data_IF_721695891363
#
_entry.id   IF_721695891363
#
_cell.length_a   1.000
_cell.length_b   1.000
_cell.length_c   1.000
_cell.angle_alpha   90.00
_cell.angle_beta   90.00
_cell.angle_gamma   90.00
#
_symmetry.space_group_name_H-M   'P 1'
#
loop_
_entity.id
_entity.type
_entity.pdbx_description
1 polymer ?
#
# COMPACT_ATOMS: atom_id res chain seq x y z
N UNK A 1 -6.72 24.51 -7.55
CA UNK A 1 -5.23 23.80 -8.41
C UNK A 1 -5.83 23.11 -9.64
N UNK A 2 -5.28 23.48 -10.91
CA UNK A 2 -4.60 22.75 -11.51
C UNK A 2 -4.27 21.40 -12.01
N UNK A 3 -4.27 19.85 -11.44
CA UNK A 3 -3.56 19.18 -11.06
C UNK A 3 -4.09 17.99 -12.15
N UNK A 4 -2.27 17.27 -12.92
CA UNK A 4 -2.75 16.64 -13.56
C UNK A 4 -2.00 15.27 -12.59
N UNK A 5 -2.59 14.42 -12.80
CA UNK A 5 -2.45 12.73 -12.25
C UNK A 5 -1.94 12.03 -13.35
N UNK A 6 -0.83 11.31 -13.65
CA UNK A 6 -0.09 10.62 -14.40
C UNK A 6 0.29 9.15 -13.42
N UNK A 7 -0.56 8.48 -14.89
CA UNK A 7 -0.57 6.52 -14.06
C UNK A 7 -0.32 6.13 -15.27
N UNK A 8 -0.06 4.28 -14.97
CA UNK A 8 -0.35 3.68 -16.03
C UNK A 8 -2.13 3.29 -16.21
N UNK A 9 -2.44 2.82 -17.10
CA UNK A 9 -3.71 2.12 -17.18
C UNK A 9 -5.16 3.01 -16.52
N UNK A 10 -5.73 2.17 -15.79
CA UNK A 10 -6.98 2.86 -15.40
C UNK A 10 -6.59 2.70 -13.76
N UNK A 11 -7.38 4.18 -13.12
CA UNK A 11 -7.70 4.56 -11.85
C UNK A 11 -8.29 3.43 -11.65
N UNK A 12 -9.38 2.65 -11.88
CA UNK A 12 -10.26 1.98 -11.21
C UNK A 12 -9.49 0.87 -10.84
N UNK A 13 -8.62 0.12 -11.19
CA UNK A 13 -7.49 -0.64 -10.88
C UNK A 13 -7.51 -1.33 -9.61
N UNK A 14 -7.93 -2.58 -8.99
CA UNK A 14 -7.94 -3.09 -8.24
C UNK A 14 -6.61 -3.75 -6.85
N UNK A 15 -5.66 -2.51 -6.73
CA UNK A 15 -4.42 -2.59 -5.90
C UNK A 15 -4.57 -1.63 -4.82
N UNK A 16 -3.77 -1.47 -4.03
CA UNK A 16 -3.63 -0.68 -2.45
C UNK A 16 -2.88 1.09 -3.56
N UNK A 17 -2.40 0.77 -4.65
CA UNK A 17 -1.58 2.09 -4.98
C UNK A 17 -2.37 2.74 -5.71
N UNK A 18 -3.44 2.12 -6.30
CA UNK A 18 -5.09 2.97 -6.94
C UNK A 18 -5.89 3.19 -6.22
N UNK A 19 -5.75 2.35 -5.48
CA UNK A 19 -7.05 2.90 -4.72
C UNK A 19 -6.69 3.96 -3.96
N UNK A 20 -5.15 4.83 -3.06
CA UNK A 20 -4.84 5.74 -2.81
C UNK A 20 -4.68 6.75 -3.91
N UNK A 21 -4.36 6.25 -5.18
CA UNK A 21 -4.59 7.08 -5.92
C UNK A 21 -6.35 7.85 -6.10
N UNK A 22 -6.85 7.22 -6.30
CA UNK A 22 -8.85 7.11 -6.46
C UNK A 22 -8.75 8.30 -4.63
N UNK A 23 -8.63 7.90 -3.71
CA UNK A 23 -8.57 8.59 -2.52
C UNK A 23 -7.93 9.94 -3.04
N UNK A 24 -6.88 10.04 -3.07
CA UNK A 24 -6.47 11.64 -3.29
C UNK A 24 -7.05 12.22 -4.19
N UNK A 25 -7.29 11.78 -5.42
CA UNK A 25 -8.10 12.23 -6.54
C UNK A 25 -9.52 12.76 -6.48
N UNK A 26 -10.15 11.77 -5.38
CA UNK A 26 -11.57 12.72 -5.26
C UNK A 26 -11.41 13.84 -3.94
N UNK A 27 -10.67 13.76 -3.32
CA UNK A 27 -10.27 14.75 -1.61
C UNK A 27 -9.89 16.28 -2.67
N UNK A 28 -8.90 15.73 -3.51
CA UNK A 28 -8.62 17.24 -4.44
C UNK A 28 -9.50 17.89 -5.15
N UNK A 29 -10.53 16.86 -5.48
CA UNK A 29 -11.54 17.53 -6.54
C UNK A 29 -12.53 17.78 -5.18
N UNK A 30 -12.65 17.43 -4.26
CA UNK A 30 -13.90 18.14 -3.10
C UNK A 30 -13.20 19.20 -2.50
N UNK A 31 -12.28 19.58 -2.36
CA UNK A 31 -11.56 20.84 -2.07
C UNK A 31 -11.57 21.55 -3.40
N UNK A 32 -12.37 21.38 -4.49
CA UNK A 32 -12.36 22.21 -5.56
C UNK A 32 -10.98 22.39 -6.37
N UNK A 33 -10.26 21.64 -6.34
CA UNK A 33 -9.42 21.37 -7.35
C UNK A 33 -9.57 20.71 -8.78
N UNK A 34 -8.75 21.30 -9.79
CA UNK A 34 -9.87 20.48 -10.85
C UNK A 34 -8.50 19.27 -11.41
N UNK A 35 -8.21 18.06 -11.41
CA UNK A 35 -7.48 16.70 -11.57
C UNK A 35 -7.73 15.93 -12.94
N UNK A 36 -6.93 16.68 -13.61
CA UNK A 36 -7.12 16.01 -14.89
C UNK A 36 -6.26 14.29 -14.53
N UNK A 37 -6.66 12.86 -15.53
CA UNK A 37 -5.63 12.07 -15.15
C UNK A 37 -5.22 11.64 -16.49
N UNK A 38 -4.11 11.48 -16.62
CA UNK A 38 -3.27 11.38 -17.90
C UNK A 38 -2.37 10.03 -17.82
N UNK A 39 -3.49 9.08 -18.40
CA UNK A 39 -2.87 7.91 -18.86
C UNK A 39 -1.87 7.46 -19.87
N UNK A 40 -0.77 6.20 -19.58
CA UNK A 40 -0.37 5.83 -20.00
C UNK A 40 -0.65 4.09 -20.43
N UNK A 41 -0.49 3.37 -21.55
CA UNK A 41 -0.63 2.26 -21.72
C UNK A 41 0.13 1.23 -21.11
N UNK A 42 -0.97 0.44 -20.08
CA UNK A 42 0.51 -0.52 -19.22
C UNK A 42 1.28 -1.69 -20.00
N UNK A 43 2.48 -1.64 -20.20
CA UNK A 43 3.01 -2.67 -20.99
C UNK A 43 4.11 -3.70 -19.50
N UNK A 44 5.47 -4.01 -20.07
CA UNK A 44 6.27 -4.29 -19.58
C UNK A 44 7.43 -3.55 -19.13
N UNK A 45 8.16 -3.94 -18.63
CA UNK A 45 9.37 -2.86 -18.30
C UNK A 45 9.84 -2.32 -19.40
N UNK A 46 10.44 -2.92 -19.76
CA UNK A 46 11.41 -2.64 -21.17
C UNK A 46 10.63 -1.96 -21.92
N UNK A 47 9.65 -1.69 -22.26
CA UNK A 47 8.92 -1.31 -23.34
C UNK A 47 8.38 0.06 -22.76
N UNK A 48 8.50 0.26 -21.56
CA UNK A 48 8.31 1.57 -20.70
C UNK A 48 9.46 2.68 -21.29
N UNK A 49 10.54 2.09 -20.68
CA UNK A 49 12.04 2.69 -21.33
C UNK A 49 11.90 3.52 -22.41
N UNK A 50 11.35 2.27 -23.40
CA UNK A 50 11.16 3.41 -24.87
C UNK A 50 10.42 5.11 -25.13
N UNK A 51 9.16 5.01 -23.81
CA UNK A 51 8.32 6.02 -23.77
C UNK A 51 9.01 7.43 -23.21
N UNK A 52 10.07 7.14 -22.92
CA UNK A 52 11.28 8.67 -23.11
C UNK A 52 11.91 9.35 -24.24
N UNK A 53 11.45 8.20 -25.45
CA UNK A 53 11.52 8.78 -27.00
C UNK A 53 10.39 10.00 -27.41
N UNK A 54 9.07 9.34 -26.54
CA UNK A 54 7.91 9.73 -27.31
C UNK A 54 7.82 11.16 -27.42
N UNK A 55 7.99 12.44 -28.37
CA UNK A 55 7.85 13.33 -29.04
C UNK A 55 6.67 13.60 -28.74
N UNK A 56 5.10 12.78 -28.53
CA UNK A 56 3.52 13.07 -28.45
C UNK A 56 3.34 13.23 -27.06
N UNK A 57 3.88 12.00 -26.21
CA UNK A 57 3.81 12.52 -24.94
C UNK A 57 4.74 13.90 -24.37
N UNK A 58 5.60 14.02 -24.97
CA UNK A 58 6.60 15.50 -24.54
C UNK A 58 5.37 16.43 -24.84
N UNK A 59 5.06 16.25 -26.10
CA UNK A 59 4.46 17.35 -26.06
C UNK A 59 2.92 17.40 -25.68
N UNK A 60 2.16 16.13 -25.34
CA UNK A 60 1.21 16.21 -24.36
C UNK A 60 1.19 17.07 -23.20
N UNK A 61 2.39 16.58 -22.38
CA UNK A 61 2.99 17.25 -21.25
C UNK A 61 2.92 18.89 -21.18
N UNK A 62 3.63 19.23 -22.17
CA UNK A 62 4.37 20.57 -22.70
C UNK A 62 2.82 21.62 -22.74
N UNK A 63 1.80 20.79 -23.52
CA UNK A 63 1.09 21.37 -23.75
C UNK A 63 -0.42 21.69 -22.63
N UNK A 64 0.24 20.77 -21.32
CA UNK A 64 -1.08 20.49 -20.52
C UNK A 64 -1.22 22.09 -19.59
N UNK A 65 -2.43 22.88 -19.67
CA UNK A 65 -2.34 24.06 -18.59
C UNK A 65 -2.46 23.29 -17.33
N UNK A 66 -1.02 23.03 -16.48
CA UNK A 66 -1.10 22.53 -15.54
C UNK A 66 -0.71 23.36 -14.27
N UNK A 67 -1.40 23.47 -13.30
CA UNK A 67 -0.39 24.07 -11.90
C UNK A 67 0.48 22.98 -11.19
N UNK A 68 0.44 22.07 -11.50
CA UNK A 68 1.45 20.85 -11.09
C UNK A 68 0.93 19.73 -11.31
N UNK A 69 2.58 18.82 -12.09
CA UNK A 69 1.96 17.50 -12.48
C UNK A 69 2.14 16.53 -11.36
N UNK A 70 1.71 15.57 -10.62
CA UNK A 70 1.73 14.26 -9.94
C UNK A 70 2.18 13.35 -10.72
N UNK A 71 3.11 12.20 -10.69
CA UNK A 71 3.29 11.11 -11.29
C UNK A 71 2.97 9.91 -10.49
N UNK A 72 2.79 9.07 -10.75
CA UNK A 72 2.89 8.08 -9.86
C UNK A 72 3.99 7.47 -10.38
N UNK A 73 4.43 7.03 -9.00
CA UNK A 73 6.31 6.44 -8.86
C UNK A 73 6.08 5.36 -10.49
N UNK A 74 5.10 4.41 -10.27
CA UNK A 74 5.58 3.29 -10.91
C UNK A 74 5.54 3.72 -12.72
N UNK A 75 5.46 4.62 -12.57
CA UNK A 75 5.78 6.02 -14.05
C UNK A 75 7.13 6.20 -14.47
N UNK A 76 8.24 5.87 -13.44
CA UNK A 76 9.67 6.04 -13.33
C UNK A 76 9.66 5.67 -14.71
N UNK A 77 9.71 4.11 -15.30
CA UNK A 77 10.84 3.87 -16.64
C UNK A 77 9.88 4.21 -17.57
N UNK A 78 9.02 5.50 -17.33
CA UNK A 78 8.32 6.05 -18.62
C UNK A 78 9.32 7.20 -18.51
N UNK A 79 9.12 7.90 -17.36
CA UNK A 79 10.03 9.38 -17.71
C UNK A 79 11.07 9.84 -16.69
N UNK A 80 11.70 9.01 -16.38
CA UNK A 80 13.78 8.84 -15.95
C UNK A 80 14.03 9.70 -16.83
N UNK A 81 13.80 10.00 -18.08
CA UNK A 81 14.67 10.85 -18.63
C UNK A 81 13.46 12.00 -19.63
N UNK A 82 12.28 11.36 -19.67
CA UNK A 82 11.50 12.65 -19.72
C UNK A 82 11.62 13.44 -19.38
N UNK A 83 11.35 13.72 -17.76
CA UNK A 83 11.41 14.53 -16.71
C UNK A 83 12.76 15.81 -17.21
N UNK A 84 13.79 14.90 -17.00
CA UNK A 84 14.59 16.13 -17.59
C UNK A 84 14.77 17.03 -18.77
N UNK A 85 13.82 16.36 -19.77
CA UNK A 85 13.28 17.12 -21.03
C UNK A 85 12.33 18.27 -20.91
N UNK A 86 11.28 17.88 -19.73
CA UNK A 86 10.21 18.58 -19.64
C UNK A 86 10.51 19.49 -18.95
N UNK A 87 11.05 19.40 -17.41
CA UNK A 87 11.73 20.52 -16.99
C UNK A 87 12.42 21.96 -17.47
N UNK A 88 12.70 21.72 -18.61
CA UNK A 88 13.55 22.72 -19.50
C UNK A 88 12.25 23.42 -20.33
N UNK A 89 11.20 23.14 -19.96
CA UNK A 89 9.88 23.29 -21.34
C UNK A 89 8.48 23.37 -20.35
N UNK A 90 8.52 23.69 -19.22
CA UNK A 90 7.55 23.93 -18.44
C UNK A 90 7.59 24.04 -17.11
N UNK A 91 6.69 24.88 -16.83
CA UNK A 91 6.88 25.95 -15.00
C UNK A 91 6.56 25.60 -14.42
N UNK A 92 5.37 24.34 -14.30
CA UNK A 92 4.63 23.25 -13.08
C UNK A 92 5.74 22.56 -12.69
N UNK A 93 5.94 22.23 -11.42
CA UNK A 93 6.66 21.43 -10.55
C UNK A 93 6.07 19.93 -10.61
N UNK A 94 7.15 18.99 -10.95
CA UNK A 94 6.78 17.87 -10.62
C UNK A 94 7.21 17.42 -9.37
N UNK A 95 6.07 16.32 -9.34
CA UNK A 95 5.75 15.99 -7.87
C UNK A 95 5.35 14.73 -8.22
N UNK A 96 6.33 13.77 -7.16
CA UNK A 96 6.02 12.54 -7.16
C UNK A 96 5.23 11.52 -6.07
N UNK A 97 4.41 10.94 -6.36
CA UNK A 97 3.54 10.20 -5.36
C UNK A 97 4.38 8.94 -5.31
N UNK A 98 4.49 8.37 -4.15
CA UNK A 98 5.74 7.23 -4.17
C UNK A 98 4.86 5.82 -3.11
N UNK A 99 4.69 4.85 -3.83
CA UNK A 99 3.79 3.98 -2.93
C UNK A 99 4.88 2.65 -2.44
N UNK A 100 5.75 2.29 -3.50
CA UNK A 100 6.83 1.76 -3.08
C UNK A 100 7.82 1.55 -4.31
N UNK A 101 9.10 1.48 -3.83
CA UNK A 101 9.78 0.86 -5.28
C UNK A 101 10.42 -0.24 -5.60
N UNK A 102 10.00 0.25 -6.78
CA UNK A 102 10.23 -1.51 -7.36
C UNK A 102 11.34 -2.24 -7.13
N UNK A 103 12.63 -1.12 -6.88
CA UNK A 103 14.27 -1.99 -6.57
C UNK A 103 13.96 -2.95 -5.43
N UNK A 104 12.93 -1.98 -4.05
CA UNK A 104 12.63 -2.70 -2.78
C UNK A 104 11.99 -4.18 -3.22
N UNK A 105 11.27 -4.32 -4.44
CA UNK A 105 10.72 -5.76 -3.98
C UNK A 105 11.33 -7.27 -4.03
N UNK A 106 10.65 -8.04 -4.42
CA UNK A 106 12.22 -9.39 -4.31
C UNK A 106 12.54 -9.68 -6.08
N UNK A 107 13.45 -9.48 -6.67
CA UNK A 107 14.18 -9.38 -8.05
C UNK A 107 15.14 -10.07 -7.93
N UNK A 108 15.88 -10.66 -9.36
CA UNK A 108 17.45 -10.98 -8.96
C UNK A 108 18.25 -9.74 -8.99
N UNK A 109 19.57 -10.10 -8.39
CA UNK A 109 20.34 -8.99 -8.07
C UNK A 109 20.84 -8.02 -9.41
N UNK A 110 20.75 -8.53 -10.59
CA UNK A 110 21.10 -7.89 -11.78
C UNK A 110 19.95 -6.92 -12.31
N UNK A 111 18.32 -7.29 -11.96
CA UNK A 111 17.10 -6.73 -12.22
C UNK A 111 17.09 -5.58 -11.43
N UNK A 112 17.33 -5.69 -9.87
CA UNK A 112 17.51 -4.52 -8.79
C UNK A 112 18.49 -2.99 -9.07
N UNK A 113 19.16 -3.88 -10.12
CA UNK A 113 20.24 -3.00 -10.18
C UNK A 113 20.03 -1.81 -10.94
N UNK A 114 19.16 -2.81 -12.13
CA UNK A 114 18.65 -1.84 -13.37
C UNK A 114 17.71 -0.54 -12.74
N UNK A 115 16.96 -1.46 -12.02
CA UNK A 115 15.87 -0.51 -11.22
C UNK A 115 16.26 0.44 -10.37
N UNK A 116 17.41 0.47 -9.32
CA UNK A 116 17.97 1.32 -8.93
C UNK A 116 18.27 2.63 -9.85
N UNK A 117 18.89 1.93 -10.81
CA UNK A 117 19.40 2.72 -11.38
C UNK A 117 19.14 3.92 -12.44
N UNK A 118 17.49 3.26 -12.72
CA UNK A 118 16.50 4.46 -13.56
C UNK A 118 15.76 4.77 -12.28
N UNK A 119 15.24 4.39 -11.03
CA UNK A 119 14.60 5.46 -10.18
C UNK A 119 15.44 6.39 -9.40
N UNK A 120 17.09 6.22 -9.25
CA UNK A 120 17.70 7.39 -9.08
C UNK A 120 17.81 8.13 -10.52
N UNK A 121 17.67 8.00 -11.42
CA UNK A 121 17.55 8.89 -12.48
C UNK A 121 16.32 9.96 -12.53
N UNK A 122 15.29 8.79 -12.56
CA UNK A 122 13.66 9.54 -12.12
C UNK A 122 13.75 10.78 -10.96
N UNK A 123 14.17 10.60 -9.89
CA UNK A 123 14.31 10.78 -8.86
C UNK A 123 14.86 12.23 -8.83
N UNK A 124 15.88 12.44 -9.73
CA UNK A 124 16.96 13.50 -9.94
C UNK A 124 16.36 15.23 -10.74
N UNK A 125 14.79 14.42 -11.21
CA UNK A 125 14.28 15.18 -11.82
C UNK A 125 12.42 15.98 -11.17
N UNK A 126 12.43 15.06 -9.51
CA UNK A 126 11.57 15.71 -9.33
C UNK A 126 11.29 16.79 -8.30
N UNK A 127 10.88 17.34 -8.68
CA UNK A 127 10.92 18.94 -6.92
C UNK A 127 10.21 18.54 -5.80
N UNK A 128 9.36 17.40 -5.79
CA UNK A 128 8.90 16.96 -4.13
C UNK A 128 8.38 15.97 -4.23
N UNK A 129 7.89 14.58 -3.25
CA UNK A 129 7.58 13.91 -3.04
C UNK A 129 6.34 14.07 -2.14
N UNK A 130 5.22 13.12 -2.51
CA UNK A 130 4.11 12.48 -2.04
C UNK A 130 4.72 10.84 -1.22
N UNK A 131 4.75 10.99 0.10
CA UNK A 131 5.33 9.36 0.17
C UNK A 131 3.88 8.57 1.43
N UNK A 132 3.34 6.93 1.02
CA UNK A 132 2.17 6.63 1.65
C UNK A 132 3.15 6.23 2.94
N UNK A 133 4.48 6.28 3.46
CA UNK A 133 4.64 5.68 4.61
C UNK A 133 6.27 6.64 4.57
N UNK A 134 6.21 6.55 6.19
CA UNK A 134 8.10 7.36 6.56
C UNK A 134 9.25 5.99 6.15
N UNK A 135 8.89 4.96 6.10
CA UNK A 135 9.83 3.73 5.22
C UNK A 135 9.78 3.62 4.03
N UNK A 136 8.94 4.29 3.39
CA UNK A 136 8.89 4.16 1.77
C UNK A 136 9.75 5.74 1.11
N UNK A 137 9.77 6.81 2.29
CA UNK A 137 10.21 8.13 2.43
C UNK A 137 11.93 7.96 2.52
N UNK A 138 12.60 7.06 3.74
CA UNK A 138 13.24 6.40 3.86
C UNK A 138 14.37 5.84 2.71
N UNK A 139 13.38 5.02 2.51
CA UNK A 139 13.96 4.09 1.14
C UNK A 139 14.53 4.84 0.04
N UNK A 140 13.74 6.05 -0.09
CA UNK A 140 13.51 6.69 -1.28
C UNK A 140 15.18 7.53 -1.22
N UNK A 141 14.99 7.75 -0.24
CA UNK A 141 16.19 9.02 0.71
C UNK A 141 17.86 8.11 0.83
N UNK A 142 18.02 6.96 0.92
CA UNK A 142 18.52 6.13 0.61
C UNK A 142 19.08 5.63 -0.37
N UNK A 143 18.59 5.41 -1.05
CA UNK A 143 18.43 5.01 -2.97
C UNK A 143 18.97 6.46 -3.52
N UNK A 144 18.58 7.62 -3.21
CA UNK A 144 19.14 8.54 -3.88
C UNK A 144 20.72 9.15 -3.27
N UNK A 145 20.47 9.32 -2.10
CA UNK A 145 21.75 9.95 -0.95
C UNK A 145 21.42 11.03 -0.82
N UNK A 146 20.08 11.64 -0.79
CA UNK A 146 19.83 13.03 -0.39
C UNK A 146 18.12 12.89 0.30
N UNK A 147 18.33 14.34 0.73
CA UNK A 147 16.49 14.20 1.40
C UNK A 147 15.95 14.94 0.02
N UNK A 148 15.01 14.88 -0.53
CA UNK A 148 14.03 14.87 -1.01
C UNK A 148 12.79 15.50 -0.49
N UNK A 149 12.42 16.72 -0.97
CA UNK A 149 11.34 18.02 -0.10
C UNK A 149 10.13 17.02 -0.61
N UNK A 150 9.20 16.32 0.51
CA UNK A 150 8.02 15.87 0.32
C UNK A 150 7.42 15.60 2.01
N UNK A 151 6.22 15.00 1.58
CA UNK A 151 5.46 15.00 3.21
C UNK A 151 4.87 13.39 3.18
N UNK A 152 4.89 13.19 4.34
CA UNK A 152 4.47 11.60 4.52
C UNK A 152 3.02 12.08 4.74
N UNK A 153 2.01 10.97 3.73
CA UNK A 153 0.49 11.00 4.00
C UNK A 153 0.20 9.40 3.69
N UNK A 154 -0.04 9.05 5.27
CA UNK A 154 -0.90 7.53 5.46
C UNK A 154 -1.72 7.41 4.55
N UNK A 155 -2.12 5.87 4.38
CA UNK A 155 -3.53 6.20 4.03
C UNK A 155 -4.37 6.16 5.49
N UNK A 156 -5.73 6.32 5.29
CA UNK A 156 -6.39 6.27 6.21
C UNK A 156 -7.23 5.24 6.65
N UNK A 157 -7.46 5.47 8.06
CA UNK A 157 -7.87 4.18 8.42
C UNK A 157 -9.31 4.16 8.30
N UNK A 158 -9.75 4.92 7.87
CA UNK A 158 -11.90 5.26 7.39
C UNK A 158 -11.78 4.62 6.22
N UNK A 159 -10.98 3.55 5.34
CA UNK A 159 -11.52 3.53 4.10
C UNK A 159 -12.59 2.71 3.99
N UNK A 160 -12.64 1.37 5.11
CA UNK A 160 -13.90 0.43 5.23
C UNK A 160 -14.76 1.15 6.61
N UNK A 161 -16.34 0.98 5.90
CA UNK A 161 -17.08 1.47 7.31
C UNK A 161 -17.06 -0.20 8.44
N UNK A 162 -16.43 0.53 9.24
CA UNK A 162 -16.14 -0.63 10.55
C UNK A 162 -17.35 -0.51 11.64
N UNK A 163 -18.24 -1.69 11.26
CA UNK A 163 -19.51 -2.11 12.08
C UNK A 163 -18.87 -2.53 13.59
N UNK A 164 -17.94 -2.61 14.67
CA UNK A 164 -17.73 -3.94 15.58
C UNK A 164 -18.00 -2.25 16.90
N UNK A 165 -17.78 -3.14 17.60
CA UNK A 165 -17.35 -2.88 19.45
C UNK A 165 -16.62 -2.92 20.12
N UNK A 166 -16.09 -3.08 21.05
CA UNK A 166 -15.17 -3.55 22.13
C UNK A 166 -15.88 -4.84 22.31
N UNK A 167 -16.88 -5.04 23.20
CA UNK A 167 -17.50 -6.09 23.31
C UNK A 167 -17.82 -7.32 22.54
N UNK A 168 -18.09 -6.87 20.95
CA UNK A 168 -18.01 -7.58 19.90
C UNK A 168 -16.89 -8.15 19.42
N UNK A 169 -15.54 -7.56 19.76
CA UNK A 169 -14.31 -7.58 19.52
C UNK A 169 -13.91 -8.64 20.36
N UNK A 170 -13.78 -8.63 22.20
CA UNK A 170 -13.63 -9.21 22.88
C UNK A 170 -14.80 -10.71 22.51
N UNK A 171 -15.78 -10.78 22.93
CA UNK A 171 -16.67 -11.61 22.01
C UNK A 171 -16.24 -12.85 21.10
N UNK A 172 -16.10 -11.96 19.80
CA UNK A 172 -15.38 -13.05 18.72
C UNK A 172 -13.65 -13.26 19.20
N UNK A 173 -13.02 -12.64 20.11
CA UNK A 173 -11.91 -13.52 20.17
C UNK A 173 -11.58 -14.45 21.55
N UNK A 174 -13.12 -14.17 22.23
CA UNK A 174 -13.20 -15.61 22.85
C UNK A 174 -13.69 -16.60 22.28
N UNK A 175 -13.81 -16.80 21.43
CA UNK A 175 -14.65 -17.90 20.89
C UNK A 175 -13.75 -18.93 20.85
N UNK A 176 -14.08 -20.28 21.46
CA UNK A 176 -13.60 -21.21 21.28
C UNK A 176 -13.45 -22.00 19.63
N UNK A 177 -12.91 -22.83 19.52
CA UNK A 177 -12.44 -23.68 18.47
C UNK A 177 -10.81 -23.39 17.30
N UNK A 178 -11.23 -23.98 16.16
CA UNK A 178 -10.08 -23.47 15.83
C UNK A 178 -9.81 -22.10 15.38
N UNK A 179 -8.48 -21.26 15.16
CA UNK A 179 -8.25 -19.88 15.19
C UNK A 179 -8.88 -19.89 13.70
N UNK A 180 -9.76 -19.09 13.53
CA UNK A 180 -9.65 -18.28 12.23
C UNK A 180 -9.07 -17.15 11.82
N UNK A 181 -7.94 -17.41 10.76
CA UNK A 181 -7.27 -16.63 10.26
C UNK A 181 -7.63 -16.06 8.73
N UNK A 182 -7.65 -14.71 8.69
CA UNK A 182 -7.90 -14.34 7.18
C UNK A 182 -6.51 -13.44 6.58
N UNK A 183 -6.41 -13.68 5.34
CA UNK A 183 -5.14 -13.21 4.59
C UNK A 183 -6.24 -12.36 3.68
N UNK A 184 -5.77 -11.32 3.54
CA UNK A 184 -6.67 -10.19 2.48
C UNK A 184 -5.38 -9.39 1.52
N UNK A 185 -5.23 -9.82 0.02
CA UNK A 185 -4.61 -9.17 -0.73
C UNK A 185 -4.47 -9.92 -1.92
N UNK A 186 -4.49 -9.90 -2.88
CA UNK A 186 -3.77 -10.27 -4.22
C UNK A 186 -3.13 -11.38 -4.30
N UNK A 187 -3.39 -12.64 -4.72
CA UNK A 187 -2.53 -13.82 -4.75
C UNK A 187 -1.25 -13.18 -5.45
N UNK A 188 -0.53 -13.09 -4.41
CA UNK A 188 1.17 -12.82 -6.03
C UNK A 188 1.86 -13.78 -4.49
N UNK A 189 3.12 -13.82 -5.46
CA UNK A 189 3.95 -14.47 -4.11
C UNK A 189 4.89 -13.69 -3.77
N UNK A 190 5.05 -11.88 -3.72
CA UNK A 190 4.87 -11.16 -3.29
C UNK A 190 4.36 -10.89 -1.62
N UNK A 191 3.45 -11.68 -1.60
CA UNK A 191 2.48 -11.46 -0.08
C UNK A 191 2.69 -12.92 0.64
N UNK A 192 3.05 -13.64 0.30
CA UNK A 192 3.41 -14.72 1.14
C UNK A 192 2.86 -15.61 1.49
N UNK A 193 1.89 -15.85 1.07
CA UNK A 193 0.77 -16.89 1.15
C UNK A 193 1.09 -18.56 1.45
N UNK A 194 2.23 -18.70 0.76
CA UNK A 194 3.18 -19.73 0.60
C UNK A 194 3.40 -20.05 2.18
N UNK A 195 4.23 -18.83 2.92
CA UNK A 195 4.76 -19.46 3.54
C UNK A 195 3.66 -19.37 5.05
N UNK A 196 2.50 -18.90 4.99
CA UNK A 196 1.46 -18.99 5.48
C UNK A 196 0.91 -20.52 5.52
N UNK A 197 0.65 -20.80 4.45
CA UNK A 197 0.10 -22.16 4.42
C UNK A 197 1.23 -23.68 5.01
N UNK A 198 2.88 -22.63 4.95
CA UNK A 198 3.81 -24.02 5.58
C UNK A 198 3.86 -24.02 6.87
N UNK A 199 3.60 -22.26 7.52
CA UNK A 199 3.65 -21.98 8.59
C UNK A 199 1.82 -23.29 9.49
N UNK A 200 0.81 -23.27 9.21
CA UNK A 200 -0.21 -23.72 9.17
C UNK A 200 0.16 -25.22 9.01
N UNK A 201 0.94 -26.34 8.48
CA UNK A 201 1.61 -27.11 8.04
C UNK A 201 2.18 -27.98 8.97
N UNK A 202 2.44 -26.78 9.64
CA UNK A 202 3.50 -26.88 11.44
C UNK A 202 2.68 -27.11 12.41
N UNK A 203 1.57 -26.44 12.56
CA UNK A 203 0.40 -26.82 13.56
C UNK A 203 -0.79 -28.30 13.19
N UNK A 204 -0.84 -28.71 14.42
CA UNK A 204 -1.53 -30.22 14.40
C UNK A 204 -3.13 -29.42 13.47
N UNK A 205 -3.56 -30.44 13.22
CA UNK A 205 -4.58 -30.59 12.13
C UNK A 205 -5.76 -30.29 12.55
N UNK A 206 -6.78 -28.77 12.15
CA UNK A 206 -7.95 -28.39 12.92
C UNK A 206 -7.65 -27.25 13.79
N UNK A 207 -6.16 -27.32 14.25
CA UNK A 207 -5.86 -26.09 14.90
C UNK A 207 -6.30 -24.70 14.37
N UNK A 208 -6.19 -24.21 12.95
CA UNK A 208 -6.43 -22.67 12.24
C UNK A 208 -7.31 -23.67 11.12
N UNK A 209 -7.86 -22.20 10.93
CA UNK A 209 -8.49 -22.41 9.56
C UNK A 209 -8.30 -21.02 8.56
N UNK A 210 -8.02 -21.11 8.08
CA UNK A 210 -7.75 -19.97 6.59
C UNK A 210 -8.58 -19.31 5.76
N UNK A 211 -8.90 -18.36 5.85
CA UNK A 211 -9.81 -17.89 4.60
C UNK A 211 -9.29 -16.64 3.87
N UNK A 212 -8.51 -16.96 2.38
CA UNK A 212 -7.80 -16.06 1.76
C UNK A 212 -8.89 -15.56 0.63
N UNK A 213 -8.43 -14.11 0.99
CA UNK A 213 -9.34 -12.68 -0.17
C UNK A 213 -8.50 -12.00 -0.94
N UNK A 214 -8.81 -11.74 -2.06
CA UNK A 214 -7.90 -11.18 -3.30
C UNK A 214 -7.62 -11.94 -4.65
N UNK A 215 -7.30 -11.48 -5.53
CA UNK A 215 -7.53 -11.99 -7.00
C UNK A 215 -6.41 -13.58 -6.90
N UNK A 216 -7.16 -14.10 -7.85
CA UNK A 216 -6.98 -15.41 -7.91
C UNK A 216 -6.03 -15.56 -9.47
N UNK A 217 -6.62 -14.64 -10.42
CA UNK A 217 -6.34 -14.37 -11.53
C UNK A 217 -5.05 -13.49 -12.37
N UNK A 218 -4.32 -12.73 -10.84
CA UNK A 218 -3.34 -11.55 -12.04
C UNK A 218 -2.35 -12.46 -11.82
N UNK A 219 -1.95 -13.73 -10.97
CA UNK A 219 -1.06 -14.29 -10.95
C UNK A 219 -1.44 -16.05 -11.19
N UNK A 220 -2.36 -16.25 -12.36
CA UNK A 220 -2.70 -17.55 -11.72
C UNK A 220 -1.74 -18.67 -11.64
N UNK A 221 -0.78 -18.53 -12.46
CA UNK A 221 0.11 -19.94 -11.84
C UNK A 221 0.83 -20.17 -10.50
N UNK A 222 0.84 -18.91 -10.10
CA UNK A 222 1.14 -18.97 -7.98
C UNK A 222 -0.19 -19.20 -7.66
N UNK A 223 -1.56 -18.74 -7.70
CA UNK A 223 -2.32 -19.41 -7.36
C UNK A 223 -2.71 -20.50 -6.62
N UNK A 224 -2.02 -21.28 -8.68
CA UNK A 224 -2.50 -22.70 -8.78
C UNK A 224 -1.45 -23.67 -7.95
N UNK A 225 0.00 -22.96 -7.52
CA UNK A 225 1.35 -23.26 -7.09
C UNK A 225 0.41 -23.96 -5.33
N UNK A 226 -0.24 -22.37 -5.12
CA UNK A 226 -0.58 -22.50 -3.81
C UNK A 226 -1.75 -23.39 -3.26
N UNK A 227 -2.75 -23.62 -3.96
CA UNK A 227 -3.62 -24.94 -4.06
C UNK A 227 -3.14 -25.94 -3.70
N UNK A 228 -2.05 -26.71 -4.80
CA UNK A 228 -1.20 -27.52 -4.43
C UNK A 228 -0.70 -27.78 -3.90
N UNK A 229 -0.06 -26.76 -3.34
CA UNK A 229 0.94 -26.89 -1.25
C UNK A 229 -0.14 -27.24 -0.71
N UNK A 230 -1.20 -26.17 -0.79
CA UNK A 230 -2.59 -26.90 0.62
C UNK A 230 -2.71 -28.20 0.27
N UNK A 231 -3.56 -28.82 -0.91
CA UNK A 231 -3.70 -30.20 -1.14
C UNK A 231 -2.42 -31.18 -0.95
N UNK A 232 -0.88 -30.88 -1.22
CA UNK A 232 0.10 -31.79 -0.52
C UNK A 232 -0.17 -32.01 0.68
N UNK A 233 0.01 -30.75 1.25
CA UNK A 233 -0.29 -30.31 2.97
C UNK A 233 -1.06 -31.41 3.81
N UNK A 234 -2.60 -31.87 3.15
CA UNK A 234 -3.66 -32.15 3.73
C UNK A 234 -4.26 -31.19 4.54
N UNK A 235 -3.98 -29.93 3.95
CA UNK A 235 -4.98 -28.48 4.61
C UNK A 235 -5.95 -28.26 3.65
N UNK A 236 -6.73 -29.01 2.79
CA UNK A 236 -8.32 -28.90 2.15
C UNK A 236 -9.10 -28.71 2.50
N UNK A 237 -10.11 -29.20 3.69
CA UNK A 237 -10.58 -28.63 4.23
C UNK A 237 -10.56 -27.39 5.63
N UNK A 238 -9.14 -26.90 5.51
CA UNK A 238 -8.63 -25.71 6.44
C UNK A 238 -8.73 -24.77 5.52
N UNK A 239 -8.19 -24.43 4.28
CA UNK A 239 -7.94 -23.20 3.36
C UNK A 239 -8.87 -22.92 2.09
N UNK A 240 -9.73 -22.05 2.57
CA UNK A 240 -10.79 -21.56 1.67
C UNK A 240 -9.67 -20.35 0.82
N UNK A 241 -9.70 -20.18 -0.52
CA UNK A 241 -9.25 -19.35 -1.34
C UNK A 241 -10.70 -18.86 -1.78
N UNK A 242 -11.13 -17.52 -1.49
CA UNK A 242 -12.66 -17.31 -2.15
C UNK A 242 -11.93 -16.57 -3.25
N UNK A 243 -11.12 -15.28 -3.79
CA UNK A 243 -10.93 -14.62 -4.89
C UNK A 243 -11.08 -13.40 -4.76
N UNK A 244 -11.30 -12.46 -5.56
CA UNK A 244 -11.75 -11.25 -5.16
C UNK A 244 -13.22 -11.17 -4.98
N UNK A 245 -13.27 -9.88 -3.81
CA UNK A 245 -14.70 -9.66 -3.18
C UNK A 245 -14.84 -8.10 -3.24
N UNK A 246 -16.02 -7.24 -3.21
CA UNK A 246 -16.27 -6.48 -3.05
C UNK A 246 -15.75 -5.41 -1.56
N UNK A 247 -15.13 -4.25 -2.03
CA UNK A 247 -14.43 -3.75 -0.87
C UNK A 247 -15.35 -3.29 0.66
N UNK A 248 -16.64 -3.54 0.14
CA UNK A 248 -17.98 -3.19 0.68
C UNK A 248 -17.98 -4.56 1.83
N UNK A 249 -17.63 -5.82 1.77
CA UNK A 249 -17.86 -6.81 2.11
C UNK A 249 -16.90 -7.31 2.91
N UNK A 250 -15.44 -6.70 2.74
CA UNK A 250 -14.44 -6.93 3.50
C UNK A 250 -14.91 -7.11 4.65
N UNK A 251 -15.04 -5.88 6.16
CA UNK A 251 -15.68 -6.39 7.24
C UNK A 251 -16.17 -6.69 7.70
N UNK A 252 -17.57 -7.54 6.59
CA UNK A 252 -17.94 -8.87 6.84
C UNK A 252 -17.20 -10.18 7.35
N UNK A 253 -16.30 -10.21 6.42
CA UNK A 253 -15.30 -11.34 6.69
C UNK A 253 -13.99 -10.81 7.47
N UNK A 254 -13.61 -9.83 7.71
CA UNK A 254 -12.97 -9.78 9.05
C UNK A 254 -13.33 -9.97 10.53
N UNK A 255 -14.50 -9.34 10.43
CA UNK A 255 -15.32 -9.87 11.69
C UNK A 255 -15.49 -11.02 11.85
N UNK A 256 -15.83 -11.90 11.09
CA UNK A 256 -15.55 -13.30 11.59
C UNK A 256 -14.41 -14.15 11.76
N UNK A 257 -12.93 -13.79 11.37
CA UNK A 257 -12.01 -13.84 11.81
C UNK A 257 -11.26 -13.78 12.51
N UNK A 258 -10.36 -14.24 13.32
CA UNK A 258 -9.88 -14.05 14.71
C UNK A 258 -8.42 -12.71 14.62
N UNK A 259 -7.23 -13.26 13.22
CA UNK A 259 -6.32 -12.31 12.78
C UNK A 259 -6.20 -12.09 11.72
N UNK A 260 -5.61 -11.17 11.07
CA UNK A 260 -4.97 -11.07 9.95
C UNK A 260 -3.75 -11.44 9.74
N UNK A 261 -3.31 -12.22 8.74
CA UNK A 261 -1.95 -13.16 8.42
C UNK A 261 -0.93 -12.45 6.89
N UNK A 262 -0.76 -11.16 6.76
CA UNK A 262 -0.28 -11.46 5.44
C UNK A 262 1.45 -11.19 5.60
N UNK A 263 2.16 -12.40 5.63
CA UNK A 263 3.39 -12.69 5.36
C UNK A 263 4.07 -11.89 4.32
N UNK A 264 4.08 -11.01 3.85
CA UNK A 264 4.90 -10.42 2.73
C UNK A 264 6.21 -10.49 3.04
N UNK A 265 6.62 -10.76 1.57
CA UNK A 265 8.36 -10.38 1.64
C UNK A 265 8.93 -9.08 1.41
N UNK A 266 8.19 -7.81 0.98
CA UNK A 266 7.91 -7.09 1.30
C UNK A 266 6.54 -6.07 1.33
N UNK A 267 6.49 -5.10 2.57
CA UNK A 267 5.18 -4.30 2.52
C UNK A 267 5.23 -3.08 2.50
N UNK A 268 5.19 -1.94 1.96
CA UNK A 268 5.63 -0.41 1.78
C UNK A 268 4.51 0.34 3.14
N UNK A 269 3.28 -0.38 3.47
CA UNK A 269 2.81 -0.06 5.10
C UNK A 269 1.60 -0.98 4.98
N UNK A 270 0.59 -1.24 4.23
CA UNK A 270 -0.27 -2.54 4.25
C UNK A 270 -1.52 -1.83 4.47
N UNK A 271 -2.31 -1.32 3.52
CA UNK A 271 -3.84 -1.17 3.68
C UNK A 271 -4.45 -1.75 4.74
N UNK A 272 -4.44 -3.01 4.68
CA UNK A 272 -5.30 -4.00 5.19
C UNK A 272 -4.85 -4.60 6.31
N UNK A 273 -3.80 -4.01 6.74
CA UNK A 273 -3.64 -4.12 8.58
C UNK A 273 -4.41 -2.88 9.20
N UNK A 274 -4.52 -1.84 8.57
CA UNK A 274 -5.61 -0.74 9.19
C UNK A 274 -6.62 -1.09 9.06
N UNK A 275 -7.08 -2.03 7.89
CA UNK A 275 -8.37 -2.09 8.07
C UNK A 275 -8.76 -3.72 8.80
N UNK A 276 -8.05 -4.48 8.82
CA UNK A 276 -8.14 -5.62 10.28
C UNK A 276 -8.26 -4.92 11.85
N UNK A 277 -6.86 -4.29 12.01
CA UNK A 277 -7.31 -3.41 13.60
C UNK A 277 -8.65 -2.65 13.55
N UNK A 278 -8.90 -1.89 12.60
CA UNK A 278 -10.40 -1.04 12.21
C UNK A 278 -11.74 -1.98 12.88
N UNK A 279 -11.63 -3.89 12.70
CA UNK A 279 -12.31 -4.45 12.89
C UNK A 279 -11.75 -5.47 14.46
N UNK A 280 -10.93 -4.96 15.03
CA UNK A 280 -10.13 -5.19 16.24
C UNK A 280 -9.70 -6.64 16.02
N UNK A 281 -8.81 -6.81 14.82
CA UNK A 281 -7.70 -8.10 14.49
C UNK A 281 -6.72 -7.61 14.90
N UNK A 282 -5.75 -8.76 15.60
CA UNK A 282 -4.66 -8.43 15.58
C UNK A 282 -3.30 -8.88 14.33
N UNK A 283 -2.58 -8.12 13.92
CA UNK A 283 -1.58 -8.56 12.36
C UNK A 283 -0.87 -9.16 12.52
N UNK A 284 -0.52 -10.11 12.21
CA UNK A 284 0.69 -10.83 11.84
C UNK A 284 1.26 -10.19 10.43
N UNK A 285 2.42 -9.64 10.74
CA UNK A 285 3.03 -9.47 8.91
C UNK A 285 4.61 -9.32 9.14
N UNK A 286 5.30 -8.82 8.52
CA UNK A 286 6.78 -8.75 8.17
C UNK A 286 7.56 -7.77 8.65
N UNK A 287 9.11 -8.12 8.87
CA UNK A 287 9.82 -7.00 9.30
C UNK A 287 10.54 -5.71 7.93
N UNK A 288 9.47 -6.70 6.47
CA UNK A 288 10.19 -6.17 5.74
C UNK A 288 9.55 -5.01 5.17
N UNK A 289 9.97 -3.76 4.99
CA UNK A 289 9.19 -2.58 4.84
C UNK A 289 8.31 -2.04 6.02
N UNK A 290 7.23 -1.63 5.58
CA UNK A 290 6.44 -0.16 7.11
C UNK A 290 5.76 -0.94 7.38
N UNK A 291 5.81 -2.23 7.92
CA UNK A 291 4.99 -3.05 8.52
C UNK A 291 4.70 -2.63 10.25
N UNK A 292 5.82 -2.34 10.77
CA UNK A 292 5.95 -2.16 11.47
C UNK A 292 5.90 -0.78 12.33
N UNK A 293 5.12 0.53 11.49
CA UNK A 293 4.83 1.93 11.70
C UNK A 293 3.61 1.71 11.77
N UNK A 294 2.72 0.86 11.47
CA UNK A 294 1.82 0.05 12.27
C UNK A 294 1.14 -0.73 12.98
N UNK A 295 2.05 -1.67 13.40
CA UNK A 295 2.09 -2.85 13.82
C UNK A 295 3.72 -3.44 15.04
N UNK A 296 2.81 -2.41 16.39
CA UNK A 296 3.81 -2.54 17.40
C UNK A 296 3.75 -4.12 17.99
N UNK A 297 4.94 -4.93 17.37
CA UNK A 297 5.15 -6.42 17.99
C UNK A 297 4.49 -6.38 19.38
N UNK A 298 3.77 -7.72 19.88
CA UNK A 298 3.85 -8.48 20.60
C UNK A 298 2.61 -7.31 21.73
N UNK A 299 2.02 -6.04 21.05
CA UNK A 299 1.20 -5.40 21.49
C UNK A 299 -0.46 -5.17 20.86
N UNK A 300 0.02 -5.18 19.22
CA UNK A 300 -1.33 -4.70 18.75
C UNK A 300 -1.13 -6.43 17.33
N UNK A 301 -0.38 -7.24 17.46
CA UNK A 301 0.19 -8.23 16.40
C UNK A 301 1.42 -8.56 16.54
N UNK A 302 2.32 -9.26 15.38
CA UNK A 302 3.09 -10.05 15.38
C UNK A 302 4.06 -9.43 14.22
N UNK A 303 5.35 -9.56 14.37
CA UNK A 303 6.06 -8.93 13.18
C UNK A 303 7.14 -10.12 13.26
N UNK A 304 7.42 -11.23 11.89
CA UNK A 304 8.50 -12.04 11.43
C UNK A 304 9.10 -12.02 10.58
N UNK A 305 9.95 -12.60 10.19
CA UNK A 305 11.21 -12.35 9.18
C UNK A 305 10.78 -12.71 8.18
N UNK A 306 10.50 -12.27 6.74
CA UNK A 306 9.87 -12.63 5.42
C UNK A 306 10.42 -14.12 5.63
N UNK A 307 9.49 -15.14 5.17
CA UNK A 307 9.48 -16.75 4.56
C UNK A 307 10.06 -17.18 5.78
N UNK A 308 9.98 -16.92 7.45
CA UNK A 308 9.81 -17.97 8.34
C UNK A 308 8.66 -17.96 8.57
N UNK A 309 8.56 -19.43 7.89
CA UNK A 309 7.12 -20.43 8.68
C UNK A 309 7.05 -20.97 9.77
N UNK A 310 8.24 -20.89 10.79
CA UNK A 310 8.36 -21.37 11.77
C UNK A 310 7.93 -21.10 13.20
N UNK A 311 8.77 -19.17 13.02
CA UNK A 311 8.25 -18.34 14.09
C UNK A 311 6.65 -17.98 13.55
N UNK A 312 5.92 -18.20 12.45
CA UNK A 312 4.84 -17.58 12.20
C UNK A 312 4.18 -18.65 12.66
N UNK A 313 4.59 -19.81 12.87
CA UNK A 313 3.60 -21.13 13.29
C UNK A 313 3.36 -20.82 14.77
N UNK A 314 4.55 -20.41 15.27
CA UNK A 314 4.63 -20.01 16.91
C UNK A 314 3.72 -19.39 17.16
N UNK A 315 3.70 -17.95 16.41
CA UNK A 315 2.94 -16.87 16.99
C UNK A 315 1.27 -17.25 17.00
N UNK A 316 0.57 -18.49 15.83
CA UNK A 316 -0.04 -18.35 15.96
C UNK A 316 -0.80 -19.94 16.83
N UNK A 317 0.14 -20.47 16.85
CA UNK A 317 0.08 -21.46 18.06
C UNK A 317 -0.24 -20.48 19.19
N UNK A 318 0.81 -19.98 19.63
CA UNK A 318 0.28 -18.61 20.91
C UNK A 318 -1.01 -18.21 20.93
N UNK A 319 -1.53 -17.41 19.90
CA UNK A 319 -3.16 -17.10 19.50
C UNK A 319 -4.17 -18.12 19.83
N UNK A 320 -4.41 -19.21 19.19
CA UNK A 320 -4.79 -20.76 19.48
C UNK A 320 -4.94 -21.19 20.83
N UNK A 321 -3.65 -21.26 21.67
CA UNK A 321 -3.84 -22.02 23.21
C UNK A 321 -4.25 -20.40 24.02
N UNK A 322 -4.19 -19.48 23.98
CA UNK A 322 -4.14 -18.40 24.88
C UNK A 322 -5.14 -17.63 24.09
N UNK A 323 -6.29 -17.59 24.59
CA UNK A 323 -7.44 -16.16 24.25
C UNK A 323 -7.42 -15.16 25.41
N UNK A 324 -6.64 -15.50 26.00
CA UNK A 324 -6.70 -14.68 26.82
C UNK A 324 -5.99 -13.10 26.23
N UNK A 325 -4.65 -13.82 25.27
CA UNK A 325 -3.88 -13.22 24.81
C UNK A 325 -4.96 -12.54 23.53
N UNK A 326 -5.11 -13.34 22.78
CA UNK A 326 -5.87 -12.74 21.66
C UNK A 326 -6.57 -11.83 21.77
N UNK A 327 -7.93 -11.76 23.19
CA UNK A 327 -8.69 -11.12 23.53
C UNK A 327 -7.88 -9.66 23.64
N UNK A 328 -6.50 -9.60 24.84
CA UNK A 328 -6.31 -8.57 24.48
C UNK A 328 -5.57 -7.85 23.82
N UNK A 329 -4.68 -8.60 22.66
CA UNK A 329 -4.22 -7.88 21.51
C UNK A 329 -5.35 -7.19 20.73
N UNK A 330 -6.57 -8.04 20.32
CA UNK A 330 -7.26 -7.59 19.56
C UNK A 330 -7.83 -6.16 20.19
N UNK A 331 -8.49 -6.40 21.38
CA UNK A 331 -8.57 -4.82 21.92
C UNK A 331 -7.83 -4.08 22.04
N UNK A 332 -6.71 -3.72 21.86
CA UNK A 332 -5.21 -3.15 21.91
C UNK A 332 -5.25 -2.77 20.51
N UNK A 333 -5.40 -3.53 19.37
CA UNK A 333 -5.42 -3.29 17.69
C UNK A 333 -6.43 -2.02 17.60
N UNK A 334 -7.96 -2.13 18.07
CA UNK A 334 -9.06 -1.56 17.74
C UNK A 334 -8.77 -0.52 18.46
N UNK A 335 -8.24 -0.02 19.39
CA UNK A 335 -7.87 1.07 20.38
C UNK A 335 -6.78 1.93 19.40
N UNK A 336 -5.38 1.07 19.14
CA UNK A 336 -4.74 1.64 18.61
C UNK A 336 -4.96 1.97 16.78
N UNK A 337 -5.67 1.49 16.10
CA UNK A 337 -5.79 2.10 14.79
C UNK A 337 -6.19 3.59 14.82
N UNK A 338 -7.14 3.91 15.91
CA UNK A 338 -7.65 4.72 16.13
C UNK A 338 -7.42 6.25 16.26
N UNK A 339 -6.08 5.90 17.05
CA UNK A 339 -4.77 7.11 16.85
C UNK A 339 -4.34 7.16 15.03
N UNK A 340 -4.43 6.74 14.24
CA UNK A 340 -3.85 6.29 12.94
C UNK A 340 -4.66 7.69 11.98
N UNK A 341 -3.92 8.39 11.04
CA UNK A 341 -4.93 9.63 10.58
C UNK A 341 -5.88 9.05 9.64
N UNK A 342 -7.03 9.56 9.23
CA UNK A 342 -8.26 9.50 8.58
C UNK A 342 -7.81 9.63 6.77
N UNK A 343 -7.86 9.65 5.78
CA UNK A 343 -7.79 10.11 4.52
C UNK A 343 -7.52 11.57 4.41
N UNK A 344 -8.84 12.39 5.19
CA UNK A 344 -8.87 13.43 4.90
C UNK A 344 -7.42 14.47 5.60
N UNK A 345 -7.16 13.77 6.74
CA UNK A 345 -6.07 14.44 7.94
C UNK A 345 -5.17 14.35 7.12
N UNK A 346 -4.72 13.28 6.41
CA UNK A 346 -3.46 12.67 5.48
C UNK A 346 -3.41 13.98 4.10
N UNK A 347 -4.50 13.95 3.30
CA UNK A 347 -4.55 14.10 2.34
C UNK A 347 -4.50 16.07 2.33
N UNK A 348 -5.35 16.55 3.63
CA UNK A 348 -4.88 18.25 3.90
C UNK A 348 -3.45 18.31 3.85
N UNK A 349 -2.53 17.46 4.79
CA UNK A 349 -0.70 17.99 5.02
C UNK A 349 -0.53 17.60 3.34
N UNK A 350 -0.71 16.68 2.34
CA UNK A 350 -0.52 16.61 1.28
C UNK A 350 -0.64 17.63 0.13
N UNK A 351 -2.02 18.11 0.16
CA UNK A 351 -2.56 19.39 -0.46
C UNK A 351 -1.58 21.02 0.35
N UNK A 352 -1.96 20.97 1.42
CA UNK A 352 -0.20 22.22 1.87
C UNK A 352 0.39 21.83 1.32
N UNK A 353 1.03 20.77 1.25
CA UNK A 353 2.83 20.37 0.51
C UNK A 353 2.62 20.88 -0.92
N UNK A 354 1.54 20.44 -1.77
CA UNK A 354 1.37 20.54 -3.04
C UNK A 354 1.02 22.34 -3.19
N UNK A 355 0.65 22.76 -2.37
CA UNK A 355 0.37 24.30 -2.69
C UNK A 355 1.68 25.14 -2.53
N UNK A 356 2.61 24.67 -1.12
CA UNK A 356 3.60 25.44 -1.21
C UNK A 356 4.51 24.90 -2.45
N UNK A 357 5.00 24.20 -3.35
CA UNK A 357 4.97 24.26 -4.31
C UNK A 357 4.61 25.19 -5.41
N UNK A 358 4.02 25.27 -5.59
CA UNK A 358 3.50 26.26 -6.71
C UNK A 358 4.04 27.88 -5.90
N UNK A 359 4.32 28.04 -4.97
CA UNK A 359 4.61 29.55 -4.00
C UNK A 359 6.10 29.67 -4.86
N UNK A 360 6.74 27.99 -4.84
CA UNK A 360 8.15 28.20 -4.76
C UNK A 360 8.97 28.50 -6.42
N UNK A 361 7.74 27.67 -7.04
CA UNK A 361 7.59 27.82 -8.67
C UNK A 361 7.78 29.39 -9.35
N UNK A 362 7.40 30.36 -8.81
CA UNK A 362 6.86 31.99 -9.16
C UNK A 362 5.88 32.18 -9.95
N UNK A 363 5.22 31.14 -9.73
CA UNK A 363 3.94 31.42 -10.42
C UNK A 363 2.71 32.43 -9.72
N UNK A 364 2.82 33.72 -10.27
CA UNK A 364 2.38 34.73 -9.35
C UNK A 364 1.02 34.71 -9.54
N UNK A 365 -0.02 33.73 -10.11
CA UNK A 365 -1.19 33.41 -9.63
C UNK A 365 -2.06 33.14 -8.36
N UNK A 366 -0.93 32.76 -7.47
CA UNK A 366 -1.60 32.22 -6.33
C UNK A 366 -1.19 33.25 -4.98
N UNK A 367 -1.36 34.63 -5.01
CA UNK A 367 -1.03 35.21 -3.56
C UNK A 367 -2.40 34.88 -2.94
N UNK A 368 -1.71 34.53 -1.96
CA UNK A 368 -3.03 34.68 -0.75
C UNK A 368 -3.87 35.73 -0.74
N UNK A 369 -5.06 35.75 -0.85
CA UNK A 369 -5.55 36.88 -0.58
C UNK A 369 -5.93 36.85 0.79
N UNK A 370 -5.13 38.05 1.53
CA UNK A 370 -5.06 37.86 2.98
C UNK A 370 -6.58 38.07 3.18
N UNK A 371 -6.72 37.08 4.03
CA UNK A 371 -7.87 37.30 5.05
C UNK A 371 -7.27 38.06 6.15
N UNK A 372 -7.72 39.40 6.71
CA UNK A 372 -7.76 40.10 7.38
C UNK A 372 -8.49 39.02 8.78
N UNK A 373 -7.52 39.23 9.61
CA UNK A 373 -8.53 38.82 11.09
C UNK A 373 -8.23 40.63 11.72
N UNK A 374 -9.35 40.99 11.67
CA UNK A 374 -9.25 41.94 13.20
C UNK A 374 -10.56 41.39 13.91
#
# INVERSE_FOLDING_TARGET
MRVGLLIYGDLDTLTGGYLYDRKLVAYLREQGDNVEIISLKWRHYGRHLMDNLSRSLLHRLQKAELDLLIQDELNHPSLFAMNQRLKRRVEYPLITLVHLLRSSESHSASAKSIYRAVERRYFRNIDGAIFNSQTTREAVEQLTGREIPGVVAYPGRDHLRHQTSLAKVAARAATRGPLRIVFVGNVLAGKGLDTLVEAMRQLPRGACRLMAIGSLTMHAAYAESIRRQVASAGLSDYVEMLGAVPNEEIPGYLNRNHVLVVPSRYEALGIAYLEAMGCGLPVIATTAGGAHEIVRHGEVGFLTQPGDAGMLAGYLRELDQDRGRLIEMSLAAYQHVAAHPTWDESFAAARDFLQSRLIKSGNSRWRVSNVDYA
#
